data_IF_495857532980
#
_entry.id   IF_495857532980
#
_cell.length_a   1.000
_cell.length_b   1.000
_cell.length_c   1.000
_cell.angle_alpha   90.00
_cell.angle_beta   90.00
_cell.angle_gamma   90.00
#
_symmetry.space_group_name_H-M   'P 1'
#
loop_
_entity.id
_entity.type
_entity.pdbx_description
1 polymer ?
#
# COMPACT_ATOMS: atom_id res chain seq x y z
N UNK A 1 7.77 -15.95 -14.31
CA UNK A 1 7.67 -15.05 -15.82
C UNK A 1 6.65 -13.74 -15.49
N UNK A 2 7.89 -12.54 -15.65
CA UNK A 2 6.99 -11.14 -15.54
C UNK A 2 7.06 -11.06 -17.18
N UNK A 3 5.79 -11.08 -17.41
CA UNK A 3 5.33 -10.38 -18.55
C UNK A 3 5.28 -9.29 -18.52
N UNK A 4 5.85 -8.57 -19.67
CA UNK A 4 6.77 -6.96 -19.67
C UNK A 4 5.65 -5.86 -19.36
N UNK A 5 4.87 -5.74 -18.40
CA UNK A 5 3.59 -4.96 -17.90
C UNK A 5 3.94 -3.55 -18.28
N UNK A 6 5.08 -3.08 -18.73
CA UNK A 6 5.13 -1.36 -18.79
C UNK A 6 5.39 -1.33 -19.82
N UNK A 7 4.51 -0.33 -20.03
CA UNK A 7 3.90 0.21 -21.91
C UNK A 7 5.52 1.35 -21.56
N UNK A 8 5.98 1.17 -22.82
CA UNK A 8 7.37 1.62 -23.02
C UNK A 8 6.71 3.20 -23.85
N UNK A 9 6.93 4.28 -22.40
CA UNK A 9 6.67 5.51 -22.60
C UNK A 9 7.58 6.48 -22.86
N UNK A 10 7.88 7.02 -24.10
CA UNK A 10 9.11 8.45 -23.59
C UNK A 10 8.93 8.96 -22.94
N UNK A 11 9.97 9.55 -22.29
CA UNK A 11 10.57 10.22 -20.97
C UNK A 11 9.42 11.59 -21.03
N UNK A 12 9.53 12.14 -21.96
CA UNK A 12 7.94 12.98 -22.09
C UNK A 12 6.90 12.83 -21.78
N UNK A 13 6.18 11.51 -22.43
CA UNK A 13 4.79 10.87 -21.87
C UNK A 13 5.03 10.65 -20.74
N UNK A 14 6.28 10.22 -20.25
CA UNK A 14 5.58 9.87 -18.41
C UNK A 14 6.22 10.92 -17.63
N UNK A 15 6.42 12.18 -17.91
CA UNK A 15 6.83 13.38 -17.60
C UNK A 15 5.53 13.97 -17.60
N UNK A 16 5.00 14.11 -18.55
CA UNK A 16 3.06 14.59 -18.89
C UNK A 16 2.37 13.45 -17.89
N UNK A 17 2.57 12.53 -18.03
CA UNK A 17 1.37 11.09 -17.08
C UNK A 17 1.41 11.34 -15.55
N UNK A 18 3.00 11.90 -15.22
CA UNK A 18 3.30 11.87 -13.73
C UNK A 18 2.52 13.56 -12.91
N UNK A 19 2.72 14.62 -14.03
CA UNK A 19 1.65 15.30 -14.05
C UNK A 19 0.76 15.46 -13.55
N UNK A 20 -0.25 14.82 -14.24
CA UNK A 20 -1.42 14.56 -14.53
C UNK A 20 -2.22 13.63 -13.04
N UNK A 21 -1.12 12.54 -12.52
CA UNK A 21 -1.26 12.10 -11.67
C UNK A 21 -1.10 12.62 -10.33
N UNK A 22 -0.02 13.44 -10.35
CA UNK A 22 0.50 14.32 -9.35
C UNK A 22 -0.56 15.38 -8.81
N UNK A 23 -1.42 16.08 -10.04
CA UNK A 23 -2.63 16.76 -9.88
C UNK A 23 -3.79 16.07 -9.37
N UNK A 24 -4.05 15.17 -9.75
CA UNK A 24 -5.22 14.29 -8.85
C UNK A 24 -5.22 14.12 -7.68
N UNK A 25 -3.95 13.67 -7.64
CA UNK A 25 -3.45 13.34 -5.78
C UNK A 25 -3.81 14.41 -5.10
N UNK A 26 -3.43 15.58 -5.75
CA UNK A 26 -3.47 16.92 -4.90
C UNK A 26 -4.68 17.44 -4.90
N UNK A 27 -5.46 17.35 -5.98
CA UNK A 27 -6.89 18.36 -5.99
C UNK A 27 -8.24 17.29 -6.53
N UNK A 28 -7.92 15.66 -6.53
CA UNK A 28 -9.26 15.13 -6.71
C UNK A 28 -9.72 15.22 -8.46
N UNK A 29 -8.77 16.76 -8.98
CA UNK A 29 -9.65 17.43 -10.69
C UNK A 29 -8.81 16.56 -11.62
N UNK A 30 -9.88 16.58 -12.79
CA UNK A 30 -8.91 16.30 -13.98
C UNK A 30 -8.12 17.52 -14.21
N UNK A 31 -7.13 16.96 -15.47
CA UNK A 31 -6.06 18.51 -15.36
C UNK A 31 -6.42 17.91 -17.02
N UNK A 32 -6.23 18.95 -17.97
CA UNK A 32 -6.30 19.65 -19.30
C UNK A 32 -4.74 19.86 -19.87
N UNK A 33 -4.33 20.10 -20.89
CA UNK A 33 -3.10 20.40 -21.24
C UNK A 33 -2.94 21.93 -21.15
N UNK A 34 -3.54 22.76 -20.01
CA UNK A 34 -3.33 24.23 -20.21
C UNK A 34 -2.90 24.04 -18.55
N UNK A 35 -3.26 23.61 -18.03
CA UNK A 35 -2.83 22.68 -16.35
C UNK A 35 -2.04 22.45 -16.75
N UNK A 36 -1.62 21.84 -17.33
CA UNK A 36 0.24 21.36 -17.58
C UNK A 36 0.91 21.43 -17.73
N UNK A 37 0.88 22.41 -19.06
CA UNK A 37 1.57 23.40 -19.59
C UNK A 37 2.32 24.95 -18.65
N UNK A 38 0.97 24.83 -17.64
CA UNK A 38 1.35 26.06 -16.28
C UNK A 38 2.71 25.22 -15.40
N UNK A 39 2.67 23.93 -15.24
CA UNK A 39 3.40 23.83 -14.42
C UNK A 39 5.06 23.62 -14.87
N UNK A 40 6.23 23.76 -13.90
CA UNK A 40 7.48 24.27 -13.79
C UNK A 40 8.17 23.03 -14.53
N UNK A 41 8.72 22.59 -15.41
CA UNK A 41 9.76 21.83 -16.10
C UNK A 41 9.11 21.04 -17.63
N UNK A 42 7.55 21.66 -17.47
CA UNK A 42 6.91 21.16 -19.09
C UNK A 42 7.31 22.19 -20.22
N UNK A 43 8.57 21.97 -20.98
CA UNK A 43 8.83 22.71 -22.55
C UNK A 43 8.06 22.56 -23.30
N UNK A 44 6.62 21.94 -23.21
CA UNK A 44 5.91 21.70 -24.41
C UNK A 44 4.82 22.37 -24.88
N UNK A 45 4.89 22.80 -25.89
CA UNK A 45 2.84 23.23 -26.42
C UNK A 45 1.77 22.68 -25.76
N UNK A 46 0.83 23.64 -25.57
CA UNK A 46 -0.40 23.03 -25.40
C UNK A 46 -0.77 22.09 -26.52
N UNK A 47 -1.03 22.17 -27.74
CA UNK A 47 -1.38 20.72 -28.59
C UNK A 47 -0.31 20.10 -28.44
N UNK A 48 0.97 19.75 -28.07
CA UNK A 48 2.20 18.89 -27.94
C UNK A 48 1.35 18.07 -26.89
N UNK A 49 0.99 18.39 -25.66
CA UNK A 49 0.69 17.85 -24.62
C UNK A 49 -1.08 17.43 -24.61
N UNK A 50 -1.82 17.86 -25.69
CA UNK A 50 -3.24 17.05 -25.71
C UNK A 50 -2.88 15.80 -26.70
N UNK A 51 -2.15 16.01 -27.27
CA UNK A 51 -1.64 14.60 -28.38
C UNK A 51 -1.29 13.58 -27.37
N UNK A 52 -0.28 13.94 -26.56
CA UNK A 52 0.50 12.59 -25.69
C UNK A 52 -0.67 12.85 -24.60
N UNK A 53 -1.79 13.43 -23.96
CA UNK A 53 -2.61 12.83 -23.25
C UNK A 53 -3.64 12.20 -24.10
N UNK A 54 -3.85 12.29 -25.20
CA UNK A 54 -4.66 11.44 -26.05
C UNK A 54 -4.04 9.88 -26.29
N UNK A 55 -2.85 9.80 -26.35
CA UNK A 55 -2.18 8.51 -26.78
C UNK A 55 -2.15 7.61 -25.28
N UNK A 56 -1.72 8.58 -24.38
CA UNK A 56 -1.62 8.14 -22.87
C UNK A 56 -3.25 7.46 -22.45
N UNK A 57 -4.25 8.40 -22.82
CA UNK A 57 -5.90 7.53 -23.07
C UNK A 57 -6.23 6.10 -24.06
N UNK A 58 -5.36 6.31 -25.15
CA UNK A 58 -5.45 5.08 -26.11
C UNK A 58 -5.02 4.15 -25.55
N UNK A 59 -3.68 4.18 -24.65
CA UNK A 59 -3.09 3.21 -23.97
C UNK A 59 -3.78 2.81 -22.65
N UNK A 60 -4.82 2.94 -22.39
CA UNK A 60 -5.65 2.89 -21.76
C UNK A 60 -5.24 3.26 -19.60
N UNK A 61 -3.95 4.34 -19.81
CA UNK A 61 -3.57 5.00 -18.49
C UNK A 61 -4.35 6.17 -18.58
N UNK A 62 -4.88 6.68 -19.09
CA UNK A 62 -6.45 7.83 -18.51
C UNK A 62 -7.41 7.85 -18.96
N UNK A 63 -8.31 8.66 -18.42
CA UNK A 63 -9.56 8.11 -19.16
C UNK A 63 -9.96 9.88 -18.89
N UNK A 64 -11.19 10.25 -19.85
CA UNK A 64 -11.87 11.44 -19.31
C UNK A 64 -13.00 11.03 -19.14
N UNK A 65 -13.85 11.78 -17.74
CA UNK A 65 -15.03 11.97 -17.35
C UNK A 65 -15.95 12.46 -18.65
N UNK A 66 -15.67 13.33 -19.41
CA UNK A 66 -16.37 14.29 -20.26
C UNK A 66 -15.31 14.17 -21.14
N UNK A 67 -15.69 14.96 -22.68
CA UNK A 67 -14.90 15.39 -23.36
C UNK A 67 -14.45 16.35 -23.65
N UNK A 68 -14.95 17.53 -22.77
CA UNK A 68 -14.28 18.59 -22.31
C UNK A 68 -13.62 19.26 -20.86
N UNK A 69 -13.83 17.78 -19.93
CA UNK A 69 -13.05 17.23 -19.21
C UNK A 69 -11.53 17.09 -19.22
N UNK A 70 -11.16 17.28 -18.70
CA UNK A 70 -9.40 17.50 -18.55
C UNK A 70 -9.04 15.45 -18.47
N UNK A 71 -8.44 14.79 -18.20
CA UNK A 71 -7.52 13.84 -17.77
C UNK A 71 -7.36 13.09 -16.46
N UNK A 72 -7.86 12.06 -16.16
CA UNK A 72 -7.46 11.24 -15.10
C UNK A 72 -7.18 10.13 -15.08
N UNK A 73 -6.02 9.87 -14.20
CA UNK A 73 -5.63 7.90 -14.37
C UNK A 73 -6.50 7.20 -13.86
N UNK A 74 -6.54 6.36 -14.95
CA UNK A 74 -7.17 4.85 -14.97
C UNK A 74 -6.62 4.51 -13.56
N UNK A 75 -7.31 3.34 -12.92
CA UNK A 75 -6.52 1.97 -11.67
C UNK A 75 -5.33 1.55 -12.80
N UNK A 76 -5.13 1.10 -13.86
CA UNK A 76 -3.65 0.79 -14.82
C UNK A 76 -2.89 2.23 -14.65
N UNK A 77 -3.33 3.10 -14.89
CA UNK A 77 -2.45 4.74 -14.93
C UNK A 77 -2.21 4.38 -13.66
N UNK A 78 -2.54 4.70 -12.37
CA UNK A 78 -2.01 4.41 -11.22
C UNK A 78 -1.77 3.91 -10.32
N UNK A 79 -1.54 1.87 -11.31
CA UNK A 79 -0.68 1.16 -10.78
C UNK A 79 0.83 1.19 -11.39
N UNK A 80 0.25 1.78 -13.15
CA UNK A 80 1.54 2.40 -13.99
C UNK A 80 2.39 3.13 -13.05
N UNK A 81 2.25 4.23 -12.41
CA UNK A 81 2.30 5.24 -11.71
C UNK A 81 3.27 5.15 -10.18
N UNK A 82 2.65 4.13 -9.31
CA UNK A 82 3.15 3.78 -8.52
C UNK A 82 4.41 2.62 -8.75
N UNK A 83 4.40 1.36 -9.61
CA UNK A 83 5.26 0.51 -9.99
C UNK A 83 6.92 1.63 -10.53
N UNK A 84 6.28 2.41 -11.58
CA UNK A 84 7.68 2.78 -12.64
C UNK A 84 8.06 4.34 -12.60
N UNK A 85 7.19 5.19 -11.93
CA UNK A 85 7.35 6.31 -12.22
C UNK A 85 7.27 7.56 -10.22
N UNK A 86 6.81 6.14 -9.40
CA UNK A 86 6.80 6.97 -8.26
C UNK A 86 8.36 6.55 -7.38
N UNK A 87 9.20 7.90 -7.40
CA UNK A 87 10.43 7.83 -7.50
C UNK A 87 9.97 7.89 -5.24
N UNK A 88 9.81 6.83 -4.26
CA UNK A 88 10.64 6.70 -3.33
C UNK A 88 12.00 6.96 -2.88
N UNK A 89 12.03 8.36 -2.12
CA UNK A 89 13.15 7.85 -1.47
C UNK A 89 13.14 6.47 -0.21
N UNK A 90 14.33 6.23 -0.70
CA UNK A 90 14.18 4.45 0.08
C UNK A 90 14.75 5.12 1.63
N UNK A 91 14.35 4.42 2.55
CA UNK A 91 14.20 4.87 3.74
C UNK A 91 16.07 4.59 4.39
N UNK A 92 15.68 5.59 4.65
CA UNK A 92 17.50 6.34 5.53
C UNK A 92 17.69 4.53 6.36
N UNK A 93 18.83 4.92 7.03
CA UNK A 93 19.61 3.56 8.15
C UNK A 93 19.10 3.95 8.95
N UNK A 94 18.66 5.54 9.35
CA UNK A 94 18.29 6.03 10.90
C UNK A 94 16.96 5.89 11.02
N UNK A 95 16.23 5.80 9.75
CA UNK A 95 14.49 6.00 9.94
C UNK A 95 14.52 4.61 9.77
N UNK A 96 15.33 3.89 9.36
CA UNK A 96 14.88 1.69 9.46
C UNK A 96 15.32 1.65 11.05
N UNK A 97 16.67 1.98 11.58
CA UNK A 97 16.68 1.46 12.98
C UNK A 97 15.51 2.50 13.96
N UNK A 98 15.74 3.52 14.02
CA UNK A 98 13.78 4.33 14.97
C UNK A 98 13.07 3.22 14.30
N UNK A 99 12.37 3.01 13.63
CA UNK A 99 11.25 2.16 13.28
C UNK A 99 11.76 0.56 13.88
N UNK A 100 12.83 0.31 13.64
CA UNK A 100 13.36 -1.21 14.37
C UNK A 100 12.88 -1.05 16.33
N UNK A 101 13.95 0.04 16.48
CA UNK A 101 13.86 0.13 17.84
C UNK A 101 12.40 0.36 18.73
N UNK A 102 11.30 1.03 18.22
CA UNK A 102 9.96 1.40 18.14
C UNK A 102 9.09 -0.18 18.30
N UNK A 103 9.52 -1.09 17.23
CA UNK A 103 9.51 -2.25 17.28
C UNK A 103 9.81 -3.23 18.46
N UNK A 104 11.07 -2.77 18.92
CA UNK A 104 11.56 -4.01 20.00
C UNK A 104 11.74 -3.14 21.37
N UNK A 105 11.11 -1.93 21.31
CA UNK A 105 10.85 -1.47 22.68
C UNK A 105 9.80 -1.57 23.57
N UNK A 106 9.55 -2.86 24.10
CA UNK A 106 8.64 -2.86 25.14
C UNK A 106 8.59 -4.59 25.41
N UNK A 107 8.42 -4.85 26.72
CA UNK A 107 8.02 -6.22 27.24
C UNK A 107 6.52 -6.54 26.89
N UNK A 108 6.19 -6.12 25.89
CA UNK A 108 4.55 -6.05 25.34
C UNK A 108 4.81 -7.56 24.41
N UNK A 109 3.87 -8.47 25.07
CA UNK A 109 2.94 -9.56 24.22
C UNK A 109 3.03 -9.10 22.95
N UNK A 110 3.24 -10.69 22.12
CA UNK A 110 2.99 -10.22 20.44
C UNK A 110 2.11 -9.95 19.94
N UNK A 111 0.60 -9.65 20.63
CA UNK A 111 -0.41 -8.98 20.57
C UNK A 111 -0.60 -7.70 20.36
N UNK A 112 0.14 -6.94 21.24
CA UNK A 112 0.07 -5.49 21.90
C UNK A 112 1.42 -4.60 20.96
N UNK A 113 2.11 -5.78 20.14
CA UNK A 113 3.26 -4.81 18.89
C UNK A 113 2.32 -4.87 17.44
N UNK A 114 0.81 -6.20 17.22
CA UNK A 114 0.57 -6.32 16.21
C UNK A 114 -0.48 -4.93 16.64
N UNK A 115 -1.17 -4.37 17.68
CA UNK A 115 -1.67 -3.40 17.93
C UNK A 115 -1.63 -1.96 17.56
N UNK A 116 -0.18 -2.15 17.83
CA UNK A 116 0.76 -0.33 17.91
C UNK A 116 1.19 -0.54 16.48
N UNK A 117 1.69 -1.20 16.03
CA UNK A 117 2.13 -1.34 14.07
C UNK A 117 0.45 -1.02 13.35
N UNK A 118 -0.52 -1.55 14.04
CA UNK A 118 -1.83 -1.26 13.10
C UNK A 118 -1.99 0.49 13.56
N UNK A 119 -1.96 0.81 14.37
CA UNK A 119 -1.74 2.07 14.69
C UNK A 119 -1.06 2.85 14.35
N UNK A 120 0.17 3.01 14.07
CA UNK A 120 1.14 3.21 13.50
C UNK A 120 0.64 3.96 12.19
N UNK A 121 0.09 2.74 11.21
CA UNK A 121 0.08 2.31 10.25
C UNK A 121 -1.19 3.17 9.34
N UNK A 122 -2.02 3.49 10.47
CA UNK A 122 -3.43 3.81 10.05
C UNK A 122 -3.14 5.43 10.49
N UNK A 123 -2.29 5.95 11.39
CA UNK A 123 -1.99 7.32 12.23
C UNK A 123 -1.00 8.20 10.61
N UNK A 124 -0.38 7.26 10.13
CA UNK A 124 0.64 7.78 9.01
C UNK A 124 0.08 8.04 7.71
N UNK A 125 -0.57 6.91 7.92
CA UNK A 125 -1.77 7.29 6.11
C UNK A 125 -2.91 7.81 5.88
N UNK A 126 -3.28 8.05 7.39
CA UNK A 126 -4.96 8.43 7.47
C UNK A 126 -5.93 7.65 7.08
N UNK A 127 -6.11 6.24 6.81
CA UNK A 127 -6.89 5.25 6.40
C UNK A 127 -6.83 4.12 7.34
N UNK A 128 -7.85 2.95 7.32
CA UNK A 128 -7.47 1.86 7.94
C UNK A 128 -6.07 0.74 7.86
N UNK A 129 -5.60 0.63 8.72
CA UNK A 129 -4.41 0.25 8.76
C UNK A 129 -4.71 -1.18 9.61
N UNK A 130 -4.15 -2.73 8.79
CA UNK A 130 -4.56 -3.76 8.95
C UNK A 130 -3.23 -4.95 9.29
N UNK A 131 -2.93 -5.23 10.65
CA UNK A 131 -1.69 -5.78 11.02
C UNK A 131 -2.12 -7.78 10.54
N UNK A 132 -1.50 -8.06 9.59
CA UNK A 132 -2.10 -10.03 9.84
C UNK A 132 -1.00 -10.57 10.24
N UNK A 133 -0.92 -11.19 11.33
CA UNK A 133 0.28 -11.88 12.21
C UNK A 133 -0.22 -13.01 11.25
N UNK A 134 1.04 -13.87 11.15
CA UNK A 134 1.04 -15.27 10.88
C UNK A 134 0.79 -16.25 11.42
N UNK A 135 -0.49 -17.36 11.70
CA UNK A 135 -0.72 -18.50 12.32
C UNK A 135 0.84 -18.66 12.16
N UNK A 136 0.94 -19.19 13.17
CA UNK A 136 2.13 -20.19 13.36
C UNK A 136 1.05 -21.41 14.16
N UNK A 137 1.49 -22.94 13.54
CA UNK A 137 1.04 -24.20 13.92
C UNK A 137 2.33 -24.86 14.52
N UNK A 138 2.21 -24.51 16.13
CA UNK A 138 3.48 -25.02 17.02
C UNK A 138 3.13 -26.40 17.06
N UNK A 139 4.13 -27.22 17.19
CA UNK A 139 4.00 -28.38 17.54
C UNK A 139 3.64 -28.70 18.86
N UNK A 140 2.69 -29.75 19.36
CA UNK A 140 1.92 -29.53 20.59
C UNK A 140 3.19 -30.52 21.28
N UNK A 141 3.29 -29.88 22.66
CA UNK A 141 4.45 -31.13 23.21
C UNK A 141 3.14 -31.63 24.39
N UNK A 142 2.29 -31.00 24.86
CA UNK A 142 1.14 -31.67 25.98
C UNK A 142 -0.15 -31.56 25.85
N UNK A 143 -0.94 -31.90 26.10
CA UNK A 143 -1.97 -31.60 26.22
C UNK A 143 -2.59 -32.80 27.43
N UNK A 144 -3.27 -32.39 28.18
CA UNK A 144 -4.07 -32.43 29.43
C UNK A 144 -5.49 -32.39 29.21
N UNK A 145 -6.52 -33.58 29.68
CA UNK A 145 -7.87 -33.13 30.16
C UNK A 145 -7.88 -33.00 31.58
N UNK A 146 -9.02 -32.39 32.36
CA UNK A 146 -8.87 -31.99 33.66
C UNK A 146 -10.69 -32.05 33.45
N UNK A 147 -11.37 -33.24 34.17
CA UNK A 147 -12.63 -33.48 34.24
C UNK A 147 -13.09 -32.34 35.47
N UNK A 148 -14.10 -31.47 34.85
CA UNK A 148 -14.58 -30.24 36.09
C UNK A 148 -16.14 -30.77 36.92
N UNK A 149 -16.77 -31.34 35.79
CA UNK A 149 -18.32 -31.99 36.13
C UNK A 149 -18.10 -32.98 35.28
N UNK A 150 -19.68 -33.41 35.34
CA UNK A 150 -20.38 -34.04 34.56
C UNK A 150 -20.73 -33.98 32.96
N UNK A 151 -20.53 -32.91 32.64
CA UNK A 151 -20.70 -32.11 31.57
C UNK A 151 -19.48 -31.45 30.91
N UNK A 152 -18.38 -30.52 31.39
CA UNK A 152 -17.55 -29.91 31.49
C UNK A 152 -16.19 -30.62 31.39
N UNK A 153 -15.32 -30.35 30.84
CA UNK A 153 -13.58 -30.66 30.55
C UNK A 153 -12.96 -29.53 30.20
N UNK A 154 -11.81 -29.15 31.23
CA UNK A 154 -11.32 -28.10 31.06
C UNK A 154 -9.71 -28.50 30.39
N UNK A 155 -9.40 -28.21 28.86
CA UNK A 155 -8.44 -28.46 28.06
C UNK A 155 -7.55 -27.71 28.31
N UNK A 156 -5.96 -28.51 28.87
CA UNK A 156 -4.74 -27.36 28.78
C UNK A 156 -3.96 -28.41 27.71
N UNK A 157 -3.12 -27.09 26.49
CA UNK A 157 -2.72 -27.21 25.56
C UNK A 157 -1.64 -26.87 25.54
N UNK A 158 -0.43 -27.48 25.75
CA UNK A 158 1.06 -26.89 25.92
C UNK A 158 1.66 -26.92 24.30
N UNK A 159 2.42 -25.82 24.01
CA UNK A 159 2.99 -25.84 22.65
C UNK A 159 4.14 -25.55 22.30
N UNK A 160 4.72 -25.74 21.68
CA UNK A 160 6.88 -26.20 22.07
C UNK A 160 6.94 -24.42 21.81
N UNK A 161 6.65 -23.66 21.39
CA UNK A 161 7.33 -22.62 21.95
C UNK A 161 6.63 -21.74 23.25
N UNK A 162 6.18 -22.78 23.96
CA UNK A 162 5.85 -22.35 25.66
C UNK A 162 4.33 -21.56 25.87
N UNK A 163 3.70 -21.99 24.42
CA UNK A 163 1.95 -20.91 24.64
C UNK A 163 1.27 -22.03 25.67
N UNK A 164 0.59 -21.88 26.11
CA UNK A 164 -0.68 -22.69 27.01
C UNK A 164 -1.64 -22.27 26.63
N UNK A 165 -2.33 -22.80 25.96
CA UNK A 165 -4.14 -22.58 26.05
C UNK A 165 -5.18 -23.27 26.88
N UNK A 166 -5.94 -22.78 27.47
CA UNK A 166 -6.84 -23.13 28.31
C UNK A 166 -8.66 -23.25 28.07
N UNK A 167 -9.01 -24.31 28.00
CA UNK A 167 -10.18 -24.24 27.30
C UNK A 167 -11.35 -25.18 27.92
N UNK A 168 -12.41 -24.46 28.74
CA UNK A 168 -13.45 -25.65 28.71
C UNK A 168 -14.49 -25.62 27.99
N UNK A 169 -14.67 -26.90 27.55
CA UNK A 169 -15.28 -27.67 26.91
C UNK A 169 -16.46 -28.53 27.35
#
# INVERSE_FOLDING_TARGET
MSENLYVELSDRSKQIFKSVVETYLKTGSPSGSETIQKKDGVNLSSSSIRLILANLQKEGLLFAPHTSAGRLPTDKGMRFFVDGLLEFGRLTQDEKNNIKQQCLSKGTSFQEVLDESSKVISGLSNHTGIVIAPKYQYSIKHIEFIRLNSSQVMSIIASANGQIENRII
#
